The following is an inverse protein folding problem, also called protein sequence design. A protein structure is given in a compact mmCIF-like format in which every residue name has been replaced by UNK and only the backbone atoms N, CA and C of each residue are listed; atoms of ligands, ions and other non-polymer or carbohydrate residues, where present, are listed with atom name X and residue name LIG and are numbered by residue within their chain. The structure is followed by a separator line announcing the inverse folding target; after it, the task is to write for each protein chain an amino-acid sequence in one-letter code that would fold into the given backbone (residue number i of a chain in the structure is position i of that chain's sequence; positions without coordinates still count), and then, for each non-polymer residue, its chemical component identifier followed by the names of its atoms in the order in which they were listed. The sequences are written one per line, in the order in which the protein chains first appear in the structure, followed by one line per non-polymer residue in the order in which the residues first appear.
data_IF_755748949795
#
_entry.id   IF_755748949795
#
_cell.length_a   1.000
_cell.length_b   1.000
_cell.length_c   1.000
_cell.angle_alpha   90.00
_cell.angle_beta   90.00
_cell.angle_gamma   90.00
#
_symmetry.space_group_name_H-M   'P 1'
#
loop_
_entity.id
_entity.type
_entity.pdbx_description
1 polymer ?
#
# COMPACT_ATOMS: atom_id res chain seq x y z
N UNK A 1 -56.77 10.98 -12.53
CA UNK A 1 -56.23 9.12 -12.55
C UNK A 1 -55.21 9.40 -12.29
N UNK A 2 -54.64 8.66 -10.95
CA UNK A 2 -53.31 8.91 -10.20
C UNK A 2 -52.73 7.46 -10.34
N UNK A 3 -52.02 7.32 -11.38
CA UNK A 3 -50.88 6.54 -11.49
C UNK A 3 -50.12 6.14 -10.33
N UNK A 4 -49.97 4.75 -9.49
CA UNK A 4 -49.19 4.92 -8.12
C UNK A 4 -48.47 4.32 -9.14
N UNK A 5 -47.16 4.43 -8.97
CA UNK A 5 -45.91 4.36 -8.81
C UNK A 5 -45.78 3.23 -8.05
N UNK A 6 -45.96 1.51 -7.96
CA UNK A 6 -45.22 0.75 -7.06
C UNK A 6 -43.62 0.70 -7.49
N UNK A 7 -42.89 1.22 -5.83
CA UNK A 7 -41.76 1.52 -5.74
C UNK A 7 -40.72 0.22 -5.38
N UNK A 8 -41.68 -1.00 -6.13
CA UNK A 8 -40.92 -2.01 -5.79
C UNK A 8 -39.77 -2.48 -6.39
N UNK A 9 -38.21 -2.39 -6.19
CA UNK A 9 -37.43 -3.30 -6.10
C UNK A 9 -37.36 -4.15 -7.20
N UNK A 10 -37.19 -4.31 -8.78
CA UNK A 10 -37.64 -5.02 -9.47
C UNK A 10 -36.14 -6.75 -9.08
N UNK A 11 -37.44 -7.74 -8.89
CA UNK A 11 -36.23 -9.17 -8.40
C UNK A 11 -34.81 -8.91 -9.30
N UNK A 12 -34.97 -8.40 -10.09
CA UNK A 12 -33.35 -8.49 -10.76
C UNK A 12 -32.45 -7.16 -9.95
N UNK A 13 -33.00 -5.97 -9.45
CA UNK A 13 -32.24 -4.73 -9.03
C UNK A 13 -32.09 -5.59 -7.34
N UNK A 14 -33.07 -5.85 -6.59
CA UNK A 14 -32.31 -7.37 -5.68
C UNK A 14 -31.42 -8.18 -5.75
N UNK A 15 -31.43 -8.74 -6.99
CA UNK A 15 -30.18 -9.76 -7.08
C UNK A 15 -29.01 -9.39 -7.14
N UNK A 16 -28.94 -8.44 -8.07
CA UNK A 16 -28.03 -7.13 -8.48
C UNK A 16 -27.39 -6.68 -6.67
N UNK A 17 -28.42 -5.97 -6.59
CA UNK A 17 -27.62 -5.57 -4.97
C UNK A 17 -26.92 -6.63 -4.02
N UNK A 18 -27.88 -7.74 -3.94
CA UNK A 18 -27.19 -8.68 -3.37
C UNK A 18 -26.03 -9.10 -3.76
N UNK A 19 -25.66 -9.58 -4.94
CA UNK A 19 -24.29 -9.61 -5.52
C UNK A 19 -23.34 -8.98 -5.73
N UNK A 20 -23.87 -7.28 -5.25
CA UNK A 20 -22.75 -6.13 -4.89
C UNK A 20 -22.31 -6.34 -3.60
N UNK A 21 -23.50 -6.80 -2.71
CA UNK A 21 -22.64 -6.83 -1.73
C UNK A 21 -21.94 -7.82 -1.13
N UNK A 22 -22.12 -9.35 -1.70
CA UNK A 22 -21.33 -10.31 -1.09
C UNK A 22 -19.94 -9.84 -2.24
N UNK A 23 -19.71 -9.44 -3.00
CA UNK A 23 -18.51 -9.40 -3.34
C UNK A 23 -18.12 -7.87 -2.70
N UNK A 24 -18.77 -7.20 -2.13
CA UNK A 24 -18.05 -5.69 -1.21
C UNK A 24 -17.68 -6.12 0.01
N UNK A 25 -17.56 -7.27 0.37
CA UNK A 25 -17.66 -8.14 1.57
C UNK A 25 -16.70 -9.34 1.20
N UNK A 26 -16.46 -9.49 0.03
CA UNK A 26 -15.22 -10.52 -0.33
C UNK A 26 -13.79 -9.42 -0.63
N UNK A 27 -14.44 -8.64 -1.33
CA UNK A 27 -13.00 -7.36 -1.45
C UNK A 27 -12.53 -6.90 0.12
N UNK A 28 -13.73 -6.41 1.10
CA UNK A 28 -13.24 -6.47 2.10
C UNK A 28 -12.33 -7.26 2.71
N UNK A 29 -12.49 -8.14 2.38
CA UNK A 29 -11.84 -9.55 3.82
C UNK A 29 -10.24 -9.77 2.62
N UNK A 30 -10.41 -9.33 1.43
CA UNK A 30 -9.23 -9.90 0.70
C UNK A 30 -7.94 -8.38 0.86
N UNK A 31 -8.96 -7.38 0.86
CA UNK A 31 -8.48 -6.28 1.69
C UNK A 31 -7.36 -6.50 2.95
N UNK A 32 -8.34 -6.84 3.69
CA UNK A 32 -8.05 -6.74 5.35
C UNK A 32 -6.51 -8.02 5.30
N UNK A 33 -7.03 -8.60 4.56
CA UNK A 33 -5.65 -9.94 4.32
C UNK A 33 -4.56 -9.54 3.94
N UNK A 34 -4.66 -8.53 2.82
CA UNK A 34 -3.40 -7.93 2.26
C UNK A 34 -2.97 -7.02 3.09
N UNK A 35 -3.55 -6.40 3.49
CA UNK A 35 -3.10 -4.98 4.78
C UNK A 35 -2.25 -6.17 5.88
N UNK A 36 -3.03 -7.28 6.57
CA UNK A 36 -2.36 -7.84 7.54
C UNK A 36 -0.87 -8.51 6.75
N UNK A 37 -1.00 -9.11 5.59
CA UNK A 37 0.42 -9.87 4.98
C UNK A 37 1.55 -8.68 5.34
N UNK A 38 1.22 -6.95 4.56
CA UNK A 38 1.92 -6.48 4.43
C UNK A 38 2.26 -6.04 5.74
N UNK A 39 1.54 -5.87 6.35
CA UNK A 39 1.79 -5.30 7.87
C UNK A 39 3.13 -6.17 8.60
N UNK A 40 3.03 -7.13 8.81
CA UNK A 40 3.79 -8.50 8.93
C UNK A 40 5.58 -8.28 7.75
N UNK A 41 4.43 -8.03 6.56
CA UNK A 41 6.31 -8.19 5.99
C UNK A 41 7.06 -6.62 6.31
N UNK A 42 6.84 -5.11 6.37
CA UNK A 42 7.16 -4.38 7.16
C UNK A 42 7.61 -4.40 8.41
N UNK A 43 6.96 -5.31 9.63
CA UNK A 43 7.64 -5.65 10.75
C UNK A 43 8.51 -6.59 11.11
N UNK A 44 8.99 -7.55 10.57
CA UNK A 44 10.05 -8.07 10.04
C UNK A 44 10.87 -8.08 9.52
N UNK A 45 10.47 -7.23 8.36
CA UNK A 45 11.60 -6.60 7.82
C UNK A 45 12.62 -5.76 8.52
N UNK A 46 11.48 -4.64 9.10
CA UNK A 46 12.22 -3.39 10.11
C UNK A 46 13.18 -4.34 11.14
N UNK A 47 12.43 -5.39 11.56
CA UNK A 47 12.96 -6.02 12.94
C UNK A 47 14.64 -6.30 12.07
N UNK A 48 14.79 -7.25 10.79
CA UNK A 48 15.77 -7.51 10.06
C UNK A 48 17.15 -6.66 9.62
N UNK A 49 16.30 -5.34 9.50
CA UNK A 49 17.32 -4.51 9.05
C UNK A 49 17.60 -3.32 10.27
N UNK A 50 17.45 -3.76 11.40
CA UNK A 50 17.72 -2.75 12.29
C UNK A 50 16.72 -1.52 12.92
N UNK A 51 15.57 -1.60 12.31
CA UNK A 51 14.71 -0.34 12.72
C UNK A 51 13.80 -1.15 13.45
N UNK A 52 13.93 -1.47 14.86
CA UNK A 52 13.31 -2.43 15.52
C UNK A 52 12.29 -1.53 16.28
N UNK A 53 12.64 0.14 16.85
CA UNK A 53 11.63 1.16 17.17
C UNK A 53 10.71 1.35 16.33
N UNK A 54 11.02 1.50 15.48
CA UNK A 54 9.86 1.69 14.26
C UNK A 54 8.40 0.46 13.41
N UNK A 55 9.44 -0.41 13.98
CA UNK A 55 8.70 -1.95 13.24
C UNK A 55 7.14 -1.63 14.08
N UNK A 56 7.05 -1.44 14.75
CA UNK A 56 5.59 -1.82 15.04
C UNK A 56 4.21 -0.33 14.29
N UNK A 57 5.46 0.26 14.01
CA UNK A 57 4.45 0.85 13.20
C UNK A 57 3.49 0.66 12.04
N UNK A 58 4.49 -0.78 11.38
CA UNK A 58 3.95 -1.45 10.41
C UNK A 58 2.46 -2.07 10.52
N UNK A 59 1.81 -1.92 11.49
CA UNK A 59 0.54 -2.77 12.10
C UNK A 59 -0.22 -1.94 12.16
N UNK A 60 0.05 -0.36 12.26
CA UNK A 60 -0.97 0.93 12.16
C UNK A 60 -1.49 1.44 10.89
N UNK A 61 -2.60 1.63 10.44
CA UNK A 61 -2.99 1.54 9.06
C UNK A 61 -2.76 3.31 9.01
N UNK A 62 -2.39 3.58 7.57
CA UNK A 62 -1.74 4.91 6.95
C UNK A 62 -0.15 4.86 7.54
N UNK A 63 -0.18 5.01 8.89
CA UNK A 63 1.18 4.86 9.55
C UNK A 63 1.92 3.74 8.89
N UNK A 64 1.79 2.45 8.22
CA UNK A 64 2.58 1.70 7.97
C UNK A 64 3.27 2.28 6.78
N UNK A 65 2.92 3.36 5.94
CA UNK A 65 3.79 4.07 4.92
C UNK A 65 5.03 4.59 5.42
N UNK A 66 5.16 5.10 6.67
CA UNK A 66 6.12 5.63 7.27
C UNK A 66 7.11 4.85 7.28
N UNK A 67 6.80 3.32 7.62
CA UNK A 67 7.89 1.89 7.95
C UNK A 67 8.33 1.87 6.67
N UNK A 68 7.73 1.76 5.07
CA UNK A 68 8.23 1.44 3.83
C UNK A 68 9.36 2.64 3.75
N UNK A 69 9.36 4.24 4.20
CA UNK A 69 9.99 4.96 3.64
C UNK A 69 11.34 5.05 4.20
N UNK A 70 11.25 4.72 5.60
CA UNK A 70 12.10 4.33 6.64
C UNK A 70 12.84 3.23 6.55
N UNK A 71 12.68 2.15 5.59
CA UNK A 71 13.18 0.66 4.95
C UNK A 71 13.82 1.15 3.71
N UNK A 72 13.47 2.27 3.21
CA UNK A 72 14.08 2.13 1.61
C UNK A 72 15.29 3.34 2.03
N UNK A 73 15.41 3.91 2.82
CA UNK A 73 16.09 5.18 3.32
C UNK A 73 17.83 5.03 3.00
N UNK A 74 18.33 6.09 2.22
CA UNK A 74 19.39 5.83 1.81
C UNK A 74 20.67 6.30 2.84
N UNK A 75 19.98 7.06 4.61
CA UNK A 75 20.64 7.59 4.98
C UNK A 75 21.57 6.37 6.29
N UNK A 76 22.47 6.83 6.57
CA UNK A 76 23.72 5.85 7.43
C UNK A 76 22.65 5.84 9.06
N UNK A 77 22.20 7.02 9.76
CA UNK A 77 21.88 7.20 11.02
C UNK A 77 20.87 7.02 11.27
N UNK A 78 20.19 6.46 11.76
CA UNK A 78 18.66 6.00 12.31
C UNK A 78 17.94 7.51 12.76
N UNK A 79 18.29 8.31 13.35
CA UNK A 79 17.78 10.21 12.93
C UNK A 79 17.90 10.90 11.74
N UNK A 80 18.68 10.44 11.47
CA UNK A 80 18.26 10.73 9.69
C UNK A 80 17.44 9.74 8.79
N UNK A 81 17.72 8.68 9.13
CA UNK A 81 16.07 8.01 8.57
C UNK A 81 14.82 8.26 8.67
N UNK A 82 14.58 8.13 10.27
CA UNK A 82 13.14 8.87 10.90
C UNK A 82 13.48 10.27 10.41
N UNK A 83 13.70 11.23 10.45
CA UNK A 83 13.66 12.45 9.80
C UNK A 83 12.87 12.56 8.17
N UNK A 84 13.94 11.87 7.65
CA UNK A 84 13.75 11.09 6.14
C UNK A 84 12.23 10.62 6.07
N UNK A 85 12.21 9.32 6.54
CA UNK A 85 10.86 8.96 6.44
C UNK A 85 9.41 9.87 6.88
N UNK A 86 9.71 10.37 7.80
CA UNK A 86 8.64 11.51 8.08
C UNK A 86 8.55 12.51 7.53
N UNK A 87 9.59 13.05 6.65
CA UNK A 87 9.19 13.91 5.73
C UNK A 87 8.45 13.80 4.33
N UNK A 88 8.77 11.90 3.91
CA UNK A 88 7.97 11.28 3.39
C UNK A 88 6.59 11.29 3.23
N UNK A 89 6.59 10.84 4.67
CA UNK A 89 5.12 10.63 5.01
C UNK A 89 4.19 11.74 5.44
N UNK A 90 5.01 13.03 5.59
CA UNK A 90 4.31 14.00 5.74
C UNK A 90 3.57 14.29 4.09
N UNK A 91 4.52 14.30 3.00
CA UNK A 91 3.95 14.69 1.93
C UNK A 91 3.32 13.76 1.28
N UNK A 92 3.33 12.59 1.57
CA UNK A 92 2.16 11.43 1.10
C UNK A 92 0.92 11.82 1.58
N UNK A 93 1.12 12.08 2.69
CA UNK A 93 -0.35 12.27 3.45
C UNK A 93 -1.44 13.61 2.88
N UNK A 94 -0.14 14.62 2.85
CA UNK A 94 -0.35 16.06 2.34
C UNK A 94 -1.11 15.54 1.03
N UNK A 95 -0.57 14.73 -0.04
CA UNK A 95 -0.85 14.69 -1.55
C UNK A 95 -2.39 14.11 -1.17
N UNK A 96 -2.10 12.98 -0.80
CA UNK A 96 -3.83 12.17 -0.18
C UNK A 96 -4.99 13.02 0.24
N UNK A 97 -4.75 14.13 1.16
CA UNK A 97 -5.61 15.04 1.71
C UNK A 97 -5.85 16.07 0.46
N UNK A 98 -5.03 16.57 -0.87
CA UNK A 98 -5.46 17.29 -1.53
C UNK A 98 -5.88 16.75 -3.00
N UNK A 99 -5.52 15.68 -2.59
CA UNK A 99 -6.53 14.43 -3.80
C UNK A 99 -7.85 14.49 -3.66
N UNK A 100 -8.82 15.09 -2.60
CA UNK A 100 -10.12 15.52 -2.63
C UNK A 100 -10.58 16.66 -2.55
N UNK A 101 -9.80 17.66 -3.62
CA UNK A 101 -10.03 18.73 -3.93
C UNK A 101 -10.36 18.56 -5.65
N UNK A 102 -11.28 18.74 -5.79
CA UNK A 102 -11.37 19.12 -7.62
C UNK A 102 -10.34 19.54 -8.42
N UNK A 103 -10.03 18.97 -9.36
CA UNK A 103 -9.21 19.05 -10.56
C UNK A 103 -7.62 19.11 -10.06
N UNK A 104 -6.93 19.87 -8.99
CA UNK A 104 -5.94 19.74 -8.23
C UNK A 104 -5.42 18.31 -7.77
N UNK A 105 -6.23 17.58 -7.16
CA UNK A 105 -6.39 16.46 -6.49
C UNK A 105 -6.20 15.49 -8.07
N UNK A 106 -6.59 15.49 -9.20
CA UNK A 106 -6.14 14.33 -9.83
C UNK A 106 -4.51 14.56 -10.40
N UNK A 107 -3.64 15.75 -9.65
CA UNK A 107 -2.48 15.88 -10.25
C UNK A 107 -1.93 15.25 -9.24
N UNK A 108 -2.67 15.66 -7.33
CA UNK A 108 -2.26 15.21 -6.37
C UNK A 108 -2.50 13.40 -5.88
N UNK A 109 -3.45 12.83 -7.10
CA UNK A 109 -3.53 11.69 -6.64
C UNK A 109 -2.45 11.28 -7.76
N UNK A 110 -1.83 11.17 -8.71
CA UNK A 110 -1.32 11.39 -9.92
C UNK A 110 0.47 10.83 -8.80
N UNK A 111 0.62 12.30 -8.61
CA UNK A 111 1.60 12.24 -7.59
C UNK A 111 1.95 11.36 -6.46
N UNK A 112 1.02 11.21 -5.62
CA UNK A 112 0.72 9.80 -5.24
C UNK A 112 1.32 8.67 -5.38
N UNK A 113 0.30 8.47 -6.56
CA UNK A 113 0.82 6.84 -7.08
C UNK A 113 2.10 6.92 -7.26
N UNK A 114 2.36 8.00 -7.92
CA UNK A 114 3.89 7.68 -8.70
C UNK A 114 5.03 7.47 -7.22
N UNK A 115 4.84 8.29 -6.10
CA UNK A 115 5.55 8.29 -4.69
C UNK A 115 5.52 6.70 -4.52
N UNK A 116 4.26 5.99 -4.60
CA UNK A 116 4.16 5.24 -3.99
C UNK A 116 4.44 4.37 -4.79
N UNK A 117 4.36 4.04 -6.24
CA UNK A 117 5.74 2.60 -6.92
C UNK A 117 7.14 3.07 -6.67
N UNK A 118 7.34 4.42 -6.89
CA UNK A 118 8.96 4.57 -6.64
C UNK A 118 9.06 4.06 -5.56
N UNK A 119 8.24 3.98 -4.37
CA UNK A 119 8.88 3.22 -3.00
C UNK A 119 8.41 2.10 -3.04
N UNK A 120 7.61 1.08 -3.77
CA UNK A 120 7.79 -0.40 -3.87
C UNK A 120 8.86 -0.52 -4.57
N UNK A 121 9.01 0.01 -5.98
CA UNK A 121 10.49 -0.05 -6.58
C UNK A 121 11.64 -0.09 -5.40
N UNK A 122 11.89 0.74 -4.72
CA UNK A 122 13.25 0.80 -4.02
C UNK A 122 13.21 -0.30 -2.53
N UNK A 123 11.81 -0.46 -2.67
CA UNK A 123 12.23 -1.94 -1.68
C UNK A 123 12.45 -2.64 -2.62
N UNK A 124 11.80 -3.31 -3.59
CA UNK A 124 12.57 -4.37 -3.87
C UNK A 124 13.91 -4.29 -4.65
N UNK A 125 14.36 -2.92 -4.74
CA UNK A 125 15.83 -2.57 -4.93
C UNK A 125 16.79 -3.21 -3.94
N UNK A 126 16.29 -3.10 -2.44
CA UNK A 126 16.87 -3.09 -1.68
C UNK A 126 17.01 -4.57 -1.25
N UNK A 127 15.84 -5.13 -1.63
CA UNK A 127 16.04 -7.19 -1.63
C UNK A 127 16.81 -7.57 -2.33
N UNK A 128 17.04 -7.05 -3.76
CA UNK A 128 17.24 -7.91 -5.06
C UNK A 128 18.69 -7.13 -5.02
N UNK A 129 18.82 -5.94 -5.42
CA UNK A 129 20.56 -5.43 -5.14
C UNK A 129 20.59 -4.94 -6.69
N UNK A 130 19.15 -5.33 -7.64
CA UNK A 130 19.08 -5.19 -9.22
C UNK A 130 18.42 -4.41 -9.68
N UNK A 131 18.52 -3.22 -10.44
CA UNK A 131 17.70 -2.35 -10.75
C UNK A 131 16.83 -2.70 -12.13
N UNK A 132 16.98 -3.67 -12.72
CA UNK A 132 16.69 -4.58 -13.94
C UNK A 132 15.48 -5.46 -13.26
N UNK A 133 15.73 -6.70 -12.22
CA UNK A 133 14.79 -7.24 -11.25
C UNK A 133 14.18 -6.74 -10.76
N UNK A 134 14.13 -5.01 -9.80
CA UNK A 134 13.40 -4.74 -8.61
C UNK A 134 12.59 -4.11 -10.05
N UNK A 135 12.72 -3.58 -11.14
CA UNK A 135 11.90 -2.92 -12.55
C UNK A 135 10.34 -4.07 -12.52
N UNK A 136 11.24 -5.41 -12.81
CA UNK A 136 10.29 -5.93 -13.52
C UNK A 136 9.23 -6.73 -12.35
N UNK A 137 9.39 -6.60 -10.97
CA UNK A 137 8.56 -7.21 -9.80
C UNK A 137 7.68 -6.11 -9.28
N UNK A 138 7.82 -4.90 -9.59
CA UNK A 138 6.77 -3.51 -9.59
C UNK A 138 5.97 -3.63 -10.24
N UNK A 139 6.35 -4.06 -12.25
CA UNK A 139 5.24 -4.62 -12.97
C UNK A 139 4.35 -5.73 -12.91
N UNK A 140 4.89 -6.84 -12.40
CA UNK A 140 4.37 -8.18 -12.03
C UNK A 140 3.47 -7.43 -10.49
N UNK A 141 3.92 -7.26 -9.68
CA UNK A 141 2.91 -6.36 -8.05
C UNK A 141 1.57 -5.31 -9.05
N UNK A 142 1.89 -4.63 -9.96
CA UNK A 142 0.42 -4.73 -10.51
C UNK A 142 -0.23 -5.18 -11.77
N UNK A 143 0.58 -6.03 -12.25
CA UNK A 143 -0.53 -7.11 -12.62
C UNK A 143 -1.14 -7.93 -12.40
N UNK A 144 -0.33 -8.58 -10.88
CA UNK A 144 -1.17 -9.58 -10.29
C UNK A 144 -1.80 -8.90 -9.15
N UNK A 145 -2.24 -7.62 -9.14
CA UNK A 145 -2.95 -6.52 -7.90
C UNK A 145 -2.66 -7.01 -6.72
N UNK A 146 -1.14 -6.93 -6.78
CA UNK A 146 -0.16 -7.09 -5.39
C UNK A 146 0.26 -8.02 -4.81
N UNK A 147 -0.45 -9.32 -5.39
CA UNK A 147 0.09 -10.82 -4.81
C UNK A 147 1.36 -10.86 -5.09
N UNK A 148 2.01 -10.84 -5.85
CA UNK A 148 3.12 -10.85 -6.17
C UNK A 148 4.23 -10.22 -5.11
N UNK A 149 3.96 -9.14 -4.42
CA UNK A 149 4.92 -8.38 -3.42
C UNK A 149 3.93 -8.92 -2.36
N UNK A 150 3.33 -9.43 -1.89
CA UNK A 150 3.22 -10.10 -0.64
C UNK A 150 3.90 -11.43 -0.72
N UNK A 151 3.96 -12.38 -1.75
CA UNK A 151 4.45 -13.48 -1.83
C UNK A 151 5.91 -13.38 -1.76
N UNK A 152 6.54 -12.37 -2.29
CA UNK A 152 8.05 -12.34 -2.47
C UNK A 152 8.37 -11.13 -1.04
N UNK A 153 7.32 -10.71 -0.58
CA UNK A 153 7.84 -10.13 0.68
C UNK A 153 7.63 -11.11 2.21
N UNK A 154 7.05 -12.07 1.93
CA UNK A 154 6.93 -12.81 2.82
C UNK A 154 8.32 -13.84 2.85
N UNK A 155 8.75 -14.23 1.72
CA UNK A 155 10.04 -14.17 1.69
C UNK A 155 11.89 -13.86 1.36
N UNK A 156 11.12 -12.93 1.49
CA UNK A 156 12.61 -11.65 1.86
C UNK A 156 12.61 -11.51 3.01
N UNK A 157 11.51 -11.03 4.16
CA UNK A 157 11.51 -10.08 5.25
C UNK A 157 12.18 -10.42 5.99
N UNK A 158 12.69 -11.93 6.62
CA UNK A 158 13.76 -12.05 7.35
C UNK A 158 15.37 -12.16 6.49
N UNK A 159 15.29 -11.79 5.31
CA UNK A 159 16.61 -11.57 5.33
C UNK A 159 17.29 -10.12 5.19
N UNK A 160 18.74 -9.67 5.17
CA UNK A 160 18.83 -8.28 5.57
C UNK A 160 18.83 -8.08 3.96
N UNK A 161 18.83 -6.66 3.80
CA UNK A 161 19.20 -5.54 2.44
C UNK A 161 20.55 -5.73 1.99
N UNK A 162 20.47 -6.48 0.60
CA UNK A 162 21.43 -6.52 -0.09
C UNK A 162 22.31 -4.82 0.30
N UNK A 163 23.66 -4.88 0.12
CA UNK A 163 24.05 -3.41 0.48
C UNK A 163 24.47 -3.22 -1.00
#
# INVERSE_FOLDING_TARGET
MNMSYSTYPSEYDAMVGGFFVIFLFIALALALLGYIIMAVVYYITAKTNGLQEIAFMSWIPIVNIYVLFALVSDKETLEEIKKEALKWTLIYIGLLIVSFIPIIGFIASIAAMVIGIYYIYRLFYRWTGEQGMSILFVVLTFITGSIFLYIYGLIKMKKPFVV
#
